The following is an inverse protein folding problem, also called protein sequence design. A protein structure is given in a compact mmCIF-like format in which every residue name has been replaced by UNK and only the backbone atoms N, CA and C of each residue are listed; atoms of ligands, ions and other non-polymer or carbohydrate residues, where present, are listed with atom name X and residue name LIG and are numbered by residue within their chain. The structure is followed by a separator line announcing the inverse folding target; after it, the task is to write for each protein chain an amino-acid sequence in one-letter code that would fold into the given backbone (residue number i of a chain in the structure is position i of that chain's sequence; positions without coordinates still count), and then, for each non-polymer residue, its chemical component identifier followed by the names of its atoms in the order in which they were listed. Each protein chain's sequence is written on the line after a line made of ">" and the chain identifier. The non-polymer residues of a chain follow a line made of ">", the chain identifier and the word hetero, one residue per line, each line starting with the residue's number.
data_IF_319287013058
#
_entry.id   IF_319287013058
#
_cell.length_a   1.000
_cell.length_b   1.000
_cell.length_c   1.000
_cell.angle_alpha   90.00
_cell.angle_beta   90.00
_cell.angle_gamma   90.00
#
_symmetry.space_group_name_H-M   'P 1'
#
loop_
_entity.id
_entity.type
_entity.pdbx_description
1 polymer ?
#
# COMPACT_ATOMS: atom_id res chain seq x y z
N UNK A 1 37.95 36.98 -55.45
CA UNK A 1 39.05 35.86 -53.85
C UNK A 1 38.37 35.29 -52.67
N UNK A 2 38.25 34.03 -52.84
CA UNK A 2 37.87 32.75 -51.75
C UNK A 2 36.68 32.37 -51.35
N UNK A 3 35.71 31.64 -52.22
CA UNK A 3 35.43 30.64 -51.45
C UNK A 3 34.92 30.70 -50.21
N UNK A 4 33.50 29.83 -50.14
CA UNK A 4 33.75 28.58 -49.26
C UNK A 4 32.58 28.76 -47.76
N UNK A 5 30.83 29.21 -47.33
CA UNK A 5 30.62 27.71 -46.76
C UNK A 5 28.85 27.52 -47.17
N UNK A 6 28.67 25.68 -47.79
CA UNK A 6 27.37 25.54 -47.13
C UNK A 6 26.12 26.02 -46.76
N UNK A 7 24.63 25.73 -46.98
CA UNK A 7 24.24 24.64 -47.83
C UNK A 7 23.70 23.77 -46.65
N UNK A 8 22.86 24.09 -46.18
CA UNK A 8 21.15 23.31 -46.75
C UNK A 8 19.90 23.87 -46.09
N UNK A 9 18.83 23.98 -47.13
CA UNK A 9 17.84 24.43 -46.83
C UNK A 9 16.62 23.54 -45.68
N UNK A 10 15.81 24.27 -44.86
CA UNK A 10 14.84 23.82 -44.41
C UNK A 10 13.73 23.97 -44.96
N UNK A 11 12.54 23.21 -45.49
CA UNK A 11 11.19 23.78 -46.20
C UNK A 11 10.19 23.20 -45.01
N UNK A 12 9.72 24.25 -44.55
CA UNK A 12 8.87 24.27 -43.48
C UNK A 12 7.51 23.25 -44.90
N UNK A 13 6.91 22.35 -44.61
CA UNK A 13 5.67 21.73 -45.06
C UNK A 13 4.87 21.49 -43.90
N UNK A 14 3.59 22.49 -44.20
CA UNK A 14 2.49 22.02 -43.66
C UNK A 14 1.66 20.85 -43.74
N UNK A 15 1.30 20.35 -43.07
CA UNK A 15 -0.01 18.70 -43.09
C UNK A 15 -0.97 19.36 -42.24
N UNK A 16 -2.01 20.15 -42.86
CA UNK A 16 -3.56 19.53 -42.91
C UNK A 16 -3.45 18.19 -43.35
N UNK A 17 -3.92 16.88 -42.86
CA UNK A 17 -4.53 15.70 -43.33
C UNK A 17 -5.06 15.08 -42.55
N UNK A 18 -6.64 14.81 -42.14
CA UNK A 18 -7.70 14.48 -42.22
C UNK A 18 -7.45 13.12 -42.01
N UNK A 19 -7.47 12.28 -41.42
CA UNK A 19 -8.11 10.96 -41.50
C UNK A 19 -8.24 10.39 -39.88
N UNK A 20 -9.41 10.12 -39.76
CA UNK A 20 -10.71 8.81 -39.70
C UNK A 20 -9.78 7.89 -39.34
N UNK A 21 -10.25 7.44 -38.00
CA UNK A 21 -10.85 5.68 -37.43
C UNK A 21 -9.42 5.36 -37.07
N UNK A 22 -9.09 5.59 -35.68
CA UNK A 22 -8.35 5.00 -34.64
C UNK A 22 -9.45 4.04 -33.63
N UNK A 23 -10.09 2.40 -34.33
CA UNK A 23 -10.54 2.00 -33.66
C UNK A 23 -10.90 0.56 -34.25
N UNK A 24 -9.39 -0.01 -34.38
CA UNK A 24 -9.05 -1.24 -34.69
C UNK A 24 -7.92 -2.05 -34.05
N UNK A 25 -7.10 -1.41 -34.20
CA UNK A 25 -5.35 -1.72 -33.61
C UNK A 25 -5.30 -2.41 -31.88
N UNK A 26 -6.56 -1.91 -30.89
CA UNK A 26 -6.32 -2.31 -29.71
C UNK A 26 -6.37 -3.77 -29.31
N UNK A 27 -6.93 -4.20 -30.66
CA UNK A 27 -7.35 -6.37 -30.63
C UNK A 27 -6.29 -6.48 -30.78
N UNK A 28 -5.69 -6.49 -31.80
CA UNK A 28 -4.51 -7.24 -32.48
C UNK A 28 -3.25 -7.15 -31.33
N UNK A 29 -2.68 -6.11 -30.75
CA UNK A 29 -1.71 -6.25 -29.72
C UNK A 29 -2.09 -7.37 -28.32
N UNK A 30 -3.28 -7.65 -28.10
CA UNK A 30 -3.64 -8.37 -27.45
C UNK A 30 -3.85 -10.07 -27.95
N UNK A 31 -3.91 -10.32 -29.02
CA UNK A 31 -4.00 -11.56 -29.74
C UNK A 31 -2.88 -11.88 -29.90
N UNK A 32 -1.52 -11.07 -30.48
CA UNK A 32 -0.30 -11.35 -30.02
C UNK A 32 0.54 -12.01 -29.23
N UNK A 33 0.38 -11.24 -28.05
CA UNK A 33 0.56 -11.41 -26.75
C UNK A 33 0.01 -12.94 -26.04
N UNK A 34 -1.29 -12.94 -26.50
CA UNK A 34 -1.81 -14.08 -25.82
C UNK A 34 -1.40 -15.67 -27.20
N UNK A 35 -1.01 -15.85 -28.11
CA UNK A 35 -0.47 -16.53 -29.05
C UNK A 35 0.57 -17.51 -28.14
N UNK A 36 1.94 -16.28 -27.50
CA UNK A 36 2.92 -16.42 -27.19
C UNK A 36 2.60 -16.95 -25.99
N UNK A 37 2.33 -16.74 -25.03
CA UNK A 37 1.83 -17.34 -23.36
C UNK A 37 1.09 -18.49 -23.97
N UNK A 38 -0.03 -18.94 -24.90
CA UNK A 38 -0.03 -20.15 -24.63
C UNK A 38 0.41 -21.45 -25.69
N UNK A 39 1.38 -21.43 -25.97
CA UNK A 39 2.58 -22.14 -26.92
C UNK A 39 3.88 -22.83 -25.48
N UNK A 40 3.64 -21.75 -24.50
CA UNK A 40 4.63 -22.51 -23.06
C UNK A 40 4.06 -23.32 -22.53
N UNK A 41 2.90 -23.78 -22.51
CA UNK A 41 1.54 -24.40 -21.53
C UNK A 41 1.59 -25.16 -21.75
N UNK A 42 1.54 -25.99 -22.52
CA UNK A 42 1.20 -27.33 -23.25
C UNK A 42 2.18 -28.34 -22.79
N UNK A 43 2.29 -29.36 -21.89
CA UNK A 43 2.69 -30.59 -21.10
C UNK A 43 4.28 -30.41 -20.37
N UNK A 44 4.08 -30.75 -19.37
CA UNK A 44 4.24 -32.67 -19.25
C UNK A 44 3.44 -32.84 -17.93
N UNK A 45 2.14 -33.03 -17.60
CA UNK A 45 1.84 -34.69 -17.24
C UNK A 45 1.78 -35.53 -17.91
N UNK A 46 2.37 -36.50 -17.43
CA UNK A 46 3.11 -37.76 -18.27
C UNK A 46 4.44 -38.15 -18.65
N UNK A 47 5.43 -38.40 -17.79
CA UNK A 47 6.92 -38.88 -17.83
C UNK A 47 7.21 -39.44 -16.74
N UNK A 48 6.87 -40.08 -15.97
CA UNK A 48 7.61 -40.86 -15.07
C UNK A 48 8.05 -41.84 -15.65
N UNK A 49 9.49 -42.48 -14.78
CA UNK A 49 10.39 -43.91 -15.19
C UNK A 49 11.41 -43.46 -16.44
N UNK A 50 12.14 -44.10 -16.10
CA UNK A 50 13.91 -44.15 -16.52
C UNK A 50 14.76 -42.62 -16.52
N UNK A 51 15.81 -42.36 -16.11
CA UNK A 51 17.07 -43.34 -16.33
C UNK A 51 18.04 -43.61 -15.18
N UNK A 52 18.49 -44.60 -15.28
CA UNK A 52 20.02 -44.83 -14.36
C UNK A 52 20.67 -43.86 -13.97
N UNK A 53 21.25 -43.27 -12.77
CA UNK A 53 22.41 -43.87 -12.23
C UNK A 53 23.91 -43.87 -13.14
N UNK A 54 24.76 -42.93 -12.77
CA UNK A 54 25.99 -43.13 -12.27
C UNK A 54 27.08 -41.73 -12.39
N UNK A 55 27.69 -41.47 -11.10
CA UNK A 55 29.07 -40.80 -10.85
C UNK A 55 29.27 -39.52 -11.52
N UNK A 56 29.76 -38.49 -10.44
CA UNK A 56 31.38 -38.31 -10.54
C UNK A 56 31.65 -37.62 -8.60
N UNK A 57 32.40 -38.52 -8.47
CA UNK A 57 33.57 -38.54 -7.56
C UNK A 57 34.14 -37.13 -7.47
N UNK A 58 34.61 -36.60 -5.77
CA UNK A 58 35.82 -35.57 -5.94
C UNK A 58 36.06 -34.73 -6.43
N UNK A 59 35.86 -33.49 -5.23
CA UNK A 59 36.99 -32.77 -4.84
C UNK A 59 36.89 -31.73 -3.77
N UNK A 60 37.50 -31.90 -2.56
CA UNK A 60 37.69 -31.15 -1.43
C UNK A 60 38.52 -30.25 -1.89
N UNK A 61 38.27 -28.76 -1.69
CA UNK A 61 39.79 -27.99 -1.00
C UNK A 61 39.66 -27.33 0.22
N UNK A 62 40.72 -27.31 0.62
CA UNK A 62 41.50 -26.53 1.86
C UNK A 62 40.90 -25.29 2.32
N UNK A 63 40.95 -25.76 4.26
CA UNK A 63 40.35 -24.52 4.83
C UNK A 63 41.34 -23.68 5.42
N UNK A 64 40.84 -22.28 5.11
CA UNK A 64 41.70 -20.87 5.46
C UNK A 64 41.07 -20.27 6.22
N UNK A 65 41.43 -19.46 6.18
CA UNK A 65 41.15 -18.52 8.27
C UNK A 65 40.22 -17.36 7.33
N UNK A 66 39.33 -17.37 6.45
CA UNK A 66 38.55 -16.28 6.41
C UNK A 66 37.45 -16.40 6.44
N UNK A 67 37.38 -17.66 7.00
CA UNK A 67 35.45 -18.35 7.29
C UNK A 67 35.02 -17.53 8.24
N UNK A 68 35.74 -16.90 9.41
CA UNK A 68 34.46 -16.03 10.57
C UNK A 68 33.74 -15.20 9.54
N UNK A 69 34.24 -14.26 8.98
CA UNK A 69 33.66 -13.33 7.84
C UNK A 69 32.41 -13.25 7.45
N UNK A 70 32.70 -14.87 6.37
CA UNK A 70 31.78 -15.58 5.26
C UNK A 70 30.67 -15.93 6.21
N UNK A 71 31.33 -17.11 7.64
CA UNK A 71 29.86 -17.49 8.27
C UNK A 71 29.20 -16.31 8.64
N UNK A 72 29.34 -15.06 9.05
CA UNK A 72 27.96 -14.02 9.13
C UNK A 72 27.28 -13.55 7.56
N UNK A 73 27.91 -14.04 6.58
CA UNK A 73 26.59 -13.75 5.26
C UNK A 73 26.33 -15.44 4.91
N UNK A 74 27.00 -16.51 5.23
CA UNK A 74 26.45 -17.36 4.85
C UNK A 74 24.84 -18.07 6.06
N UNK A 75 24.69 -17.60 7.54
CA UNK A 75 23.90 -17.60 7.98
C UNK A 75 22.51 -16.71 7.83
N UNK A 76 22.91 -16.25 6.45
CA UNK A 76 21.19 -15.66 5.50
C UNK A 76 20.74 -16.24 4.21
N UNK A 77 21.96 -17.29 4.30
CA UNK A 77 21.55 -17.64 3.01
C UNK A 77 20.74 -19.34 2.95
N UNK A 78 20.15 -19.70 3.73
CA UNK A 78 19.21 -20.63 4.20
C UNK A 78 17.97 -20.65 3.44
N UNK A 79 17.57 -19.20 2.92
CA UNK A 79 16.55 -18.76 1.90
C UNK A 79 17.09 -19.64 0.36
N UNK A 80 16.69 -20.41 0.32
CA UNK A 80 16.84 -21.69 -0.76
C UNK A 80 16.08 -21.40 -1.70
N UNK A 81 16.43 -20.71 -3.15
CA UNK A 81 15.80 -20.19 -3.72
C UNK A 81 15.39 -21.12 -5.12
N UNK A 82 13.67 -20.38 -5.15
CA UNK A 82 12.59 -21.15 -5.87
C UNK A 82 12.41 -21.86 -6.32
N UNK A 83 12.95 -23.29 -5.58
CA UNK A 83 13.20 -24.88 -6.21
C UNK A 83 12.84 -25.96 -4.52
N UNK A 84 12.41 -25.15 -3.37
CA UNK A 84 12.11 -25.71 -2.41
C UNK A 84 10.75 -26.50 -2.41
N UNK A 85 10.68 -27.41 -2.77
CA UNK A 85 8.97 -28.15 -2.17
C UNK A 85 8.69 -27.80 -0.70
N UNK A 86 8.45 -26.63 -0.86
CA UNK A 86 7.83 -26.55 0.86
C UNK A 86 7.04 -27.47 1.08
N UNK A 87 7.54 -28.60 1.55
CA UNK A 87 5.78 -29.71 2.18
C UNK A 87 5.09 -29.00 3.04
N UNK A 88 4.03 -28.74 2.53
CA UNK A 88 2.92 -28.25 3.72
C UNK A 88 2.93 -28.79 4.40
N UNK A 89 2.93 -28.93 5.37
CA UNK A 89 1.93 -28.97 6.58
C UNK A 89 0.72 -29.66 6.56
N UNK A 90 0.01 -30.44 6.87
CA UNK A 90 -2.09 -30.63 6.39
C UNK A 90 -2.36 -29.55 6.99
N UNK A 91 -2.21 -29.43 8.13
CA UNK A 91 -2.47 -28.06 8.56
C UNK A 91 -2.18 -26.46 8.09
N UNK A 92 -1.17 -26.40 7.20
CA UNK A 92 -1.04 -25.09 6.19
C UNK A 92 -1.78 -25.89 5.01
N UNK A 93 -2.21 -27.27 4.59
CA UNK A 93 -2.90 -26.88 3.31
C UNK A 93 -4.02 -26.62 3.34
N UNK A 94 -4.71 -27.14 4.94
CA UNK A 94 -6.05 -27.04 5.51
C UNK A 94 -6.42 -25.05 5.43
N UNK A 95 -5.18 -24.21 6.06
CA UNK A 95 -5.49 -23.04 5.56
C UNK A 95 -5.67 -22.76 4.55
N UNK A 96 -4.55 -23.08 3.56
CA UNK A 96 -4.23 -23.07 2.60
C UNK A 96 -5.64 -22.97 1.17
N UNK A 97 -6.33 -24.06 1.46
CA UNK A 97 -7.52 -24.39 0.67
C UNK A 97 -8.81 -23.59 1.20
N UNK A 98 -8.51 -22.80 2.23
CA UNK A 98 -9.79 -22.07 2.82
C UNK A 98 -9.70 -20.55 2.30
N UNK A 99 -8.57 -20.15 1.36
CA UNK A 99 -8.26 -19.21 0.94
C UNK A 99 -8.61 -18.98 -0.75
N UNK A 100 -9.37 -18.57 -1.46
CA UNK A 100 -9.52 -18.61 -2.86
C UNK A 100 -8.84 -17.54 -3.66
N UNK A 101 -8.79 -17.88 -4.82
CA UNK A 101 -8.42 -16.75 -5.66
C UNK A 101 -9.19 -16.02 -6.50
N UNK A 102 -8.95 -14.81 -6.51
CA UNK A 102 -9.52 -13.95 -7.42
C UNK A 102 -9.23 -13.61 -9.23
N UNK A 103 -10.50 -13.78 -9.55
CA UNK A 103 -10.04 -13.67 -11.33
C UNK A 103 -10.37 -12.71 -11.68
N UNK A 104 -9.16 -11.93 -12.18
CA UNK A 104 -8.95 -10.43 -12.29
C UNK A 104 -9.03 -10.23 -13.97
N UNK A 105 -8.62 -10.87 -14.93
CA UNK A 105 -8.72 -11.06 -15.88
C UNK A 105 -10.23 -11.13 -16.43
N UNK A 106 -10.73 -10.41 -16.93
CA UNK A 106 -12.02 -10.90 -17.61
C UNK A 106 -12.19 -12.23 -18.28
N UNK A 107 -13.46 -13.40 -18.50
CA UNK A 107 -13.05 -14.52 -19.04
C UNK A 107 -13.52 -13.81 -20.18
N UNK A 108 -12.94 -14.51 -21.65
CA UNK A 108 -13.21 -14.14 -22.79
C UNK A 108 -14.32 -15.49 -23.42
N UNK A 109 -15.19 -15.15 -22.54
CA UNK A 109 -16.53 -15.88 -22.95
C UNK A 109 -17.75 -14.73 -24.21
N UNK A 110 -18.38 -15.68 -24.80
CA UNK A 110 -19.59 -14.40 -25.76
C UNK A 110 -20.31 -13.97 -25.22
N UNK A 111 -20.62 -14.21 -23.80
CA UNK A 111 -21.93 -13.83 -22.80
C UNK A 111 -20.64 -12.15 -22.43
N UNK A 112 -19.58 -12.26 -21.86
CA UNK A 112 -18.97 -11.37 -21.77
C UNK A 112 -18.74 -10.15 -23.04
N UNK A 113 -18.49 -10.31 -24.48
CA UNK A 113 -18.47 -9.46 -25.84
C UNK A 113 -19.49 -9.21 -25.96
N UNK A 114 -21.38 -9.86 -25.86
CA UNK A 114 -22.27 -9.23 -25.91
C UNK A 114 -22.36 -8.35 -24.77
N UNK A 115 -22.16 -8.53 -23.98
CA UNK A 115 -22.42 -7.24 -22.33
C UNK A 115 -21.63 -6.35 -22.82
N UNK A 116 -20.35 -6.45 -23.13
CA UNK A 116 -19.61 -4.92 -23.60
C UNK A 116 -19.60 -4.30 -25.05
N UNK A 117 -20.58 -5.13 -25.96
CA UNK A 117 -20.96 -4.77 -26.92
C UNK A 117 -22.66 -3.75 -26.65
N UNK A 118 -23.30 -4.20 -25.50
CA UNK A 118 -24.57 -3.48 -25.15
C UNK A 118 -24.35 -1.93 -23.68
N UNK A 119 -23.11 -1.47 -23.58
CA UNK A 119 -22.47 -0.81 -22.64
C UNK A 119 -22.61 0.80 -23.77
N UNK A 120 -22.97 1.45 -22.86
CA UNK A 120 -22.93 2.95 -23.75
C UNK A 120 -21.27 2.88 -23.77
N UNK A 121 -21.05 3.51 -24.77
CA UNK A 121 -19.36 4.14 -25.20
C UNK A 121 -18.47 4.88 -23.65
N UNK A 122 -17.72 3.91 -23.45
CA UNK A 122 -16.73 4.41 -22.01
C UNK A 122 -16.48 5.88 -21.60
N UNK A 123 -17.54 6.16 -21.30
CA UNK A 123 -17.41 7.74 -20.63
C UNK A 123 -16.96 7.46 -19.52
N UNK A 124 -15.40 7.71 -19.55
CA UNK A 124 -14.26 7.66 -18.91
C UNK A 124 -14.94 9.08 -17.45
N UNK A 125 -15.42 9.84 -17.86
CA UNK A 125 -16.09 10.66 -16.81
C UNK A 125 -16.22 9.78 -15.02
N UNK A 126 -17.22 8.74 -15.84
CA UNK A 126 -17.42 8.29 -14.56
C UNK A 126 -16.80 7.36 -13.81
N UNK A 127 -15.28 7.06 -14.01
CA UNK A 127 -14.23 6.80 -13.18
C UNK A 127 -13.50 7.91 -12.65
N UNK A 128 -13.49 9.12 -13.31
CA UNK A 128 -12.57 10.32 -12.73
C UNK A 128 -13.72 10.13 -11.60
N UNK A 129 -15.26 10.83 -11.63
CA UNK A 129 -15.63 11.09 -10.60
C UNK A 129 -15.58 10.11 -9.71
N UNK A 130 -15.42 9.20 -9.64
CA UNK A 130 -15.49 7.39 -9.15
C UNK A 130 -13.94 7.57 -8.01
N UNK A 131 -12.93 8.01 -8.66
CA UNK A 131 -11.72 8.17 -8.00
C UNK A 131 -11.65 9.59 -7.29
N UNK A 132 -12.41 10.94 -8.35
CA UNK A 132 -12.43 11.66 -7.15
C UNK A 132 -13.17 11.38 -5.54
N UNK A 133 -14.49 11.03 -5.56
CA UNK A 133 -14.91 10.61 -4.78
C UNK A 133 -14.23 9.63 -3.18
N UNK A 134 -13.62 8.62 -3.84
CA UNK A 134 -12.23 7.89 -2.89
C UNK A 134 -11.52 9.50 -2.28
N UNK A 135 -11.28 9.96 -3.15
CA UNK A 135 -9.64 11.32 -2.76
C UNK A 135 -10.72 11.39 -1.40
N UNK A 136 -11.79 12.45 -1.99
CA UNK A 136 -12.29 13.17 -0.98
C UNK A 136 -12.89 12.73 0.35
N UNK A 137 -13.81 11.06 0.13
CA UNK A 137 -13.89 10.28 1.58
C UNK A 137 -12.68 10.17 2.11
N UNK A 138 -11.43 9.35 2.00
CA UNK A 138 -10.11 9.28 2.47
C UNK A 138 -9.76 10.52 3.11
N UNK A 139 -9.90 11.51 2.64
CA UNK A 139 -9.35 12.85 2.63
C UNK A 139 -10.06 13.16 4.08
N UNK A 140 -11.41 13.03 4.23
CA UNK A 140 -12.40 13.37 5.22
C UNK A 140 -11.99 12.22 6.53
N UNK A 141 -12.00 10.89 6.63
CA UNK A 141 -11.50 10.12 7.15
C UNK A 141 -10.32 10.14 8.23
N UNK A 142 -8.96 10.63 6.92
CA UNK A 142 -7.64 10.48 7.38
C UNK A 142 -8.10 11.89 8.60
N UNK A 143 -8.88 13.43 7.89
CA UNK A 143 -9.10 14.11 9.13
C UNK A 143 -9.55 13.69 10.52
N UNK A 144 -10.49 12.66 10.17
CA UNK A 144 -10.92 12.60 11.70
C UNK A 144 -10.24 11.63 12.34
N UNK A 145 -9.19 10.88 12.02
CA UNK A 145 -8.93 9.84 12.43
C UNK A 145 -7.43 11.01 12.99
N UNK A 146 -6.57 11.67 12.59
CA UNK A 146 -5.42 12.66 13.14
C UNK A 146 -6.55 13.57 14.33
N UNK A 147 -7.69 14.26 14.09
CA UNK A 147 -8.49 14.69 15.16
C UNK A 147 -8.29 13.85 15.88
N UNK A 148 -8.97 12.96 16.23
CA UNK A 148 -9.03 11.93 17.05
C UNK A 148 -8.19 11.63 18.08
N UNK A 149 -6.84 11.28 18.10
CA UNK A 149 -4.96 11.18 18.22
C UNK A 149 -5.05 12.53 18.71
N UNK A 150 -5.04 13.87 17.93
CA UNK A 150 -4.47 15.21 18.66
C UNK A 150 -5.01 15.47 19.74
N UNK A 151 -6.49 14.79 19.44
CA UNK A 151 -7.34 15.20 20.93
C UNK A 151 -7.00 14.13 21.87
N UNK A 152 -6.67 13.25 21.85
CA UNK A 152 -6.56 12.39 22.75
C UNK A 152 -4.75 12.97 23.58
N UNK A 153 -3.69 12.81 22.59
CA UNK A 153 -2.41 13.41 22.82
C UNK A 153 -2.80 14.88 23.41
N UNK A 154 -3.49 15.77 23.08
CA UNK A 154 -3.36 16.77 23.67
C UNK A 154 -3.99 16.56 25.22
N UNK A 155 -5.00 16.25 25.49
CA UNK A 155 -5.47 15.69 26.47
C UNK A 155 -5.04 15.41 27.56
N UNK A 156 -4.15 14.52 27.43
CA UNK A 156 -3.03 13.40 27.97
C UNK A 156 -2.18 14.61 28.67
N UNK A 157 -1.16 15.09 27.41
CA UNK A 157 0.07 16.20 28.11
C UNK A 157 -0.50 17.28 28.29
N UNK A 158 -1.60 18.33 27.90
CA UNK A 158 -1.96 19.11 29.03
C UNK A 158 -2.39 18.66 30.49
N UNK A 159 -3.16 17.72 30.69
CA UNK A 159 -3.28 16.96 32.38
C UNK A 159 -1.75 16.95 32.90
N UNK A 160 -1.11 16.10 31.98
CA UNK A 160 0.21 16.00 32.47
C UNK A 160 1.21 17.12 32.98
N UNK A 161 1.32 18.28 31.91
CA UNK A 161 1.92 19.04 32.34
C UNK A 161 1.20 20.25 33.57
N UNK A 162 0.04 20.34 33.57
CA UNK A 162 -0.49 20.90 34.92
C UNK A 162 -0.04 20.01 35.96
N UNK A 163 -0.35 19.14 36.31
CA UNK A 163 -0.06 17.98 37.09
C UNK A 163 1.42 18.13 37.72
N UNK A 164 2.49 18.08 37.03
CA UNK A 164 3.77 18.75 37.20
C UNK A 164 4.34 19.95 37.73
N UNK A 165 3.33 21.03 37.06
CA UNK A 165 3.63 22.29 37.38
C UNK A 165 3.11 22.70 38.98
N UNK A 166 2.22 21.67 39.29
CA UNK A 166 0.84 22.47 40.89
C UNK A 166 1.15 21.26 41.71
N UNK A 167 1.32 19.95 41.62
CA UNK A 167 1.20 18.98 42.45
C UNK A 167 2.73 18.26 42.85
N UNK A 168 2.83 16.78 41.84
CA UNK A 168 3.84 16.78 42.53
C UNK A 168 4.35 15.73 41.22
N UNK A 169 5.50 15.24 40.81
CA UNK A 169 6.20 14.51 39.70
C UNK A 169 5.38 13.32 39.77
N UNK A 170 5.55 12.35 41.06
CA UNK A 170 4.85 11.25 40.87
C UNK A 170 3.39 10.89 41.13
N UNK A 171 2.36 12.29 40.93
CA UNK A 171 0.94 11.85 40.63
C UNK A 171 0.94 12.25 39.44
N UNK A 172 1.35 13.44 38.74
CA UNK A 172 1.42 13.07 36.64
C UNK A 172 2.38 11.86 36.22
N UNK A 173 3.05 11.07 36.77
CA UNK A 173 3.78 9.59 35.96
C UNK A 173 2.37 8.67 36.96
N UNK A 174 2.00 8.54 37.82
CA UNK A 174 0.93 7.54 37.48
C UNK A 174 -0.41 7.61 36.81
N UNK A 175 -0.34 9.10 36.96
CA UNK A 175 -2.03 9.67 35.66
C UNK A 175 -1.44 9.20 34.26
N UNK A 176 -0.19 9.22 34.05
CA UNK A 176 0.32 9.22 32.30
C UNK A 176 0.13 7.73 32.61
N UNK A 177 1.07 6.61 33.27
CA UNK A 177 0.65 5.13 33.69
C UNK A 177 -0.48 4.53 33.42
N UNK A 178 -2.00 5.35 33.98
CA UNK A 178 -3.07 4.63 34.59
C UNK A 178 -3.55 5.29 33.23
N UNK A 179 -4.28 6.60 32.14
CA UNK A 179 -4.38 6.67 31.15
C UNK A 179 -3.84 6.17 30.45
N UNK A 180 -2.36 5.66 29.54
CA UNK A 180 -2.24 5.36 28.98
C UNK A 180 -2.48 3.74 29.03
N UNK A 181 -2.14 3.00 30.07
CA UNK A 181 -3.04 1.94 30.36
C UNK A 181 -4.63 1.19 29.84
N UNK A 182 -5.24 2.02 30.46
CA UNK A 182 -6.60 2.58 30.00
C UNK A 182 -6.99 2.78 28.47
N UNK A 183 -6.18 3.50 27.85
CA UNK A 183 -7.06 3.30 26.30
C UNK A 183 -6.01 1.96 25.27
N UNK A 184 -4.58 1.59 25.99
CA UNK A 184 -4.08 0.46 25.23
C UNK A 184 -4.96 -0.84 25.40
N UNK A 185 -5.54 -0.82 27.17
CA UNK A 185 -6.83 -1.54 27.42
C UNK A 185 -8.06 -1.92 26.44
N UNK A 186 -8.83 -0.39 26.29
CA UNK A 186 -10.04 -0.34 24.96
C UNK A 186 -9.45 -0.41 23.92
N UNK A 187 -8.38 0.15 23.10
CA UNK A 187 -7.85 -0.76 21.83
C UNK A 187 -7.68 -2.00 21.42
N UNK A 188 -7.28 -3.06 22.65
CA UNK A 188 -6.88 -4.44 22.47
C UNK A 188 -8.34 -5.19 22.62
N UNK A 189 -9.56 -4.32 23.46
CA UNK A 189 -11.22 -4.82 23.50
C UNK A 189 -11.02 -5.03 22.60
N UNK A 190 -11.12 -3.57 21.65
CA UNK A 190 -12.39 -3.66 20.36
C UNK A 190 -11.49 -4.71 19.20
N UNK A 191 -10.66 -4.41 19.36
CA UNK A 191 -9.47 -5.46 17.84
C UNK A 191 -10.18 -6.92 18.55
N UNK A 192 -9.98 -7.11 19.71
CA UNK A 192 -9.67 -8.78 19.82
C UNK A 192 -10.86 -9.36 20.13
N UNK A 193 -12.20 -8.40 20.46
CA UNK A 193 -13.81 -8.83 20.78
C UNK A 193 -14.57 -8.63 19.58
N UNK A 194 -14.54 -7.72 18.74
CA UNK A 194 -15.10 -7.21 17.25
C UNK A 194 -14.88 -7.89 16.50
N UNK A 195 -13.58 -7.59 15.70
CA UNK A 195 -12.89 -7.50 14.39
C UNK A 195 -11.37 -8.02 14.75
N UNK A 196 -10.92 -9.25 14.92
CA UNK A 196 -9.70 -9.52 14.84
C UNK A 196 -8.77 -9.26 13.50
N UNK A 197 -9.46 -8.95 12.47
CA UNK A 197 -8.98 -8.93 11.27
C UNK A 197 -8.42 -7.70 10.89
N UNK A 198 -8.69 -6.62 12.13
CA UNK A 198 -8.51 -5.12 12.23
C UNK A 198 -7.26 -5.03 13.04
N UNK A 199 -6.07 -5.95 13.45
CA UNK A 199 -4.98 -6.10 13.93
C UNK A 199 -4.07 -5.52 12.87
N UNK A 200 -2.99 -5.21 13.71
CA UNK A 200 -2.03 -4.29 12.11
C UNK A 200 -2.46 -3.45 11.52
N UNK A 201 -1.08 -3.15 10.71
CA UNK A 201 -1.34 -2.42 9.99
C UNK A 201 -2.24 -2.62 8.81
N UNK A 202 -2.24 -3.63 8.07
CA UNK A 202 -3.03 -4.13 7.39
C UNK A 202 -2.17 -3.83 5.81
N UNK A 203 -1.22 -3.39 5.83
CA UNK A 203 -0.77 -3.19 4.33
C UNK A 203 -0.66 -4.80 3.39
N UNK A 204 -0.41 -5.64 4.59
CA UNK A 204 0.19 -7.30 3.94
C UNK A 204 -1.24 -7.97 3.64
N UNK A 205 -2.32 -7.15 4.34
CA UNK A 205 -3.63 -7.93 3.60
C UNK A 205 -3.96 -7.12 2.58
N UNK A 206 -3.81 -5.96 1.90
CA UNK A 206 -3.96 -5.58 0.92
C UNK A 206 -2.97 -6.03 0.14
N UNK A 207 -1.77 -5.92 0.18
CA UNK A 207 -0.84 -6.53 -0.47
C UNK A 207 -1.55 -8.34 -1.36
N UNK A 208 -1.55 -9.20 -0.22
CA UNK A 208 -2.29 -10.07 -0.73
C UNK A 208 -3.52 -10.11 -1.33
N UNK A 209 -4.35 -9.36 -0.85
CA UNK A 209 -5.82 -8.99 -2.19
C UNK A 209 -5.13 -8.67 -3.34
N UNK A 210 -4.12 -7.58 -3.63
CA UNK A 210 -3.72 -7.24 -4.96
C UNK A 210 -2.92 -8.60 -5.87
N UNK A 211 -2.43 -9.11 -4.94
CA UNK A 211 -1.82 -10.35 -5.55
C UNK A 211 -2.67 -11.59 -6.07
N UNK A 212 -4.37 -11.41 -5.26
CA UNK A 212 -4.86 -12.14 -6.18
C UNK A 212 -5.47 -12.89 -4.83
N UNK A 213 -5.13 -13.02 -3.65
CA UNK A 213 -6.00 -13.79 -2.49
C UNK A 213 -7.17 -12.98 -1.96
N UNK A 214 -8.20 -14.04 -2.07
CA UNK A 214 -9.03 -14.08 -1.18
C UNK A 214 -8.94 -13.93 -0.01
N UNK A 215 -9.00 -12.81 1.28
CA UNK A 215 -9.14 -12.66 2.51
C UNK A 215 -10.26 -12.52 2.94
N UNK A 216 -10.76 -13.04 3.68
CA UNK A 216 -12.56 -13.37 4.41
C UNK A 216 -12.90 -11.82 5.12
N UNK A 217 -13.72 -10.94 5.21
CA UNK A 217 -13.39 -9.91 5.94
C UNK A 217 -12.83 -8.78 6.05
N UNK A 218 -11.75 -8.65 4.95
CA UNK A 218 -10.90 -7.66 5.19
C UNK A 218 -11.53 -6.47 5.01
N UNK A 219 -12.35 -5.77 3.90
CA UNK A 219 -13.01 -4.54 3.30
C UNK A 219 -14.22 -4.65 4.21
N UNK A 220 -14.44 -5.63 5.42
CA UNK A 220 -16.00 -5.13 5.89
C UNK A 220 -15.82 -3.90 6.79
N UNK A 221 -17.09 -3.08 6.35
CA UNK A 221 -17.19 -2.00 7.25
C UNK A 221 -17.31 -2.08 8.78
N UNK A 222 -17.96 -3.34 9.66
CA UNK A 222 -17.24 -3.48 10.37
C UNK A 222 -15.63 -3.42 11.46
N UNK A 223 -14.76 -3.48 10.23
CA UNK A 223 -13.49 -4.02 10.37
C UNK A 223 -12.52 -2.78 9.94
N UNK A 224 -13.27 -1.86 8.94
CA UNK A 224 -13.11 -0.38 9.37
C UNK A 224 -13.03 0.76 10.13
N UNK A 225 -14.46 0.03 11.07
CA UNK A 225 -14.41 1.21 12.14
C UNK A 225 -13.80 0.57 13.32
N UNK A 226 -13.50 -0.38 13.72
CA UNK A 226 -13.01 -0.95 14.41
C UNK A 226 -11.39 -0.66 14.51
N UNK A 227 -10.57 -0.80 13.22
CA UNK A 227 -9.72 -0.32 13.04
C UNK A 227 -9.37 1.26 12.68
N UNK A 228 -10.46 2.14 12.83
CA UNK A 228 -10.03 3.84 12.92
C UNK A 228 -10.01 3.64 14.32
N UNK A 229 -11.17 3.29 15.44
CA UNK A 229 -10.69 3.76 16.57
C UNK A 229 -9.99 3.17 17.38
N UNK A 230 -9.44 1.87 17.13
CA UNK A 230 -8.42 1.07 17.81
C UNK A 230 -7.07 1.84 17.24
N UNK A 231 -6.76 2.09 16.44
CA UNK A 231 -5.78 3.26 16.07
C UNK A 231 -5.31 4.44 16.45
N UNK A 232 -6.80 5.17 16.68
CA UNK A 232 -6.65 6.27 17.77
C UNK A 232 -6.48 6.48 18.87
N UNK A 233 -7.03 5.11 19.32
CA UNK A 233 -6.63 4.86 21.22
C UNK A 233 -5.55 4.61 21.20
N UNK A 234 -4.88 3.59 20.02
CA UNK A 234 -3.32 3.22 20.32
C UNK A 234 -2.48 3.83 20.22
N UNK A 235 -2.42 5.14 19.28
CA UNK A 235 -1.49 6.13 18.69
C UNK A 235 -1.69 7.31 19.80
N UNK A 236 -3.01 7.78 20.36
CA UNK A 236 -3.25 8.59 21.39
C UNK A 236 -2.88 8.06 23.13
N UNK A 237 -2.24 6.86 23.27
CA UNK A 237 -2.13 6.01 24.26
C UNK A 237 -0.46 6.58 24.47
N UNK A 238 0.02 7.05 23.43
CA UNK A 238 1.71 6.74 23.61
C UNK A 238 2.24 5.59 23.39
N UNK A 239 2.17 4.24 22.86
CA UNK A 239 2.81 3.08 22.09
C UNK A 239 3.75 4.03 20.75
N UNK A 240 4.86 3.19 20.45
CA UNK A 240 5.43 3.29 19.47
C UNK A 240 4.90 3.08 18.06
N UNK A 241 4.27 3.24 17.83
CA UNK A 241 3.23 2.78 16.80
C UNK A 241 2.55 4.26 16.46
N UNK A 242 2.22 4.09 14.60
CA UNK A 242 2.13 5.24 14.02
C UNK A 242 0.53 4.85 13.12
N UNK A 243 0.14 6.12 12.93
CA UNK A 243 -1.57 5.97 12.01
C UNK A 243 -1.72 5.66 10.45
N UNK A 244 -0.37 5.88 9.97
CA UNK A 244 0.44 5.55 8.30
C UNK A 244 -0.14 4.28 7.71
N UNK A 245 0.41 3.01 8.85
CA UNK A 245 -0.32 1.64 8.13
C UNK A 245 -1.71 1.49 8.10
N UNK A 246 -2.60 2.27 9.58
CA UNK A 246 -3.84 1.76 8.91
C UNK A 246 -4.33 2.32 8.19
N UNK A 247 -3.99 3.66 7.72
CA UNK A 247 -4.29 4.77 6.59
C UNK A 247 -4.26 4.14 5.22
N UNK A 248 -3.61 3.32 5.10
CA UNK A 248 -3.09 2.58 4.16
C UNK A 248 -4.51 1.75 3.78
N UNK A 249 -4.56 0.48 4.84
CA UNK A 249 -5.87 -0.08 4.74
C UNK A 249 -7.58 0.42 4.84
N UNK A 250 -7.50 1.25 5.40
CA UNK A 250 -8.44 2.17 5.41
C UNK A 250 -8.72 2.82 4.05
N UNK A 251 -7.78 3.21 3.52
CA UNK A 251 -8.05 4.13 2.12
C UNK A 251 -8.34 2.88 1.01
N UNK A 252 -7.78 1.19 0.98
CA UNK A 252 -8.17 0.28 0.22
C UNK A 252 -9.82 -0.11 0.66
N UNK A 253 -10.20 -0.22 1.96
CA UNK A 253 -11.13 -0.31 1.97
C UNK A 253 -12.85 0.96 1.83
N UNK A 254 -12.06 1.77 1.70
CA UNK A 254 -12.78 2.88 0.78
C UNK A 254 -13.21 2.64 -0.33
N UNK A 255 -11.95 2.58 -1.02
CA UNK A 255 -12.06 1.91 -2.72
C UNK A 255 -12.60 0.82 -2.98
N UNK A 256 -12.31 -0.05 -2.23
CA UNK A 256 -13.33 -1.54 -2.35
C UNK A 256 -15.20 -1.18 -1.84
N UNK A 257 -15.21 -0.47 -0.99
CA UNK A 257 -16.91 -0.03 -0.84
C UNK A 257 -17.59 0.37 -1.98
N UNK A 258 -16.56 1.93 -2.14
CA UNK A 258 -16.94 2.56 -3.38
C UNK A 258 -17.15 1.96 -5.09
N UNK A 259 -16.61 0.75 -4.53
CA UNK A 259 -16.85 0.45 -6.09
C UNK A 259 -17.66 -0.97 -6.45
N UNK A 260 -17.95 -1.43 -4.97
CA UNK A 260 -19.14 -2.49 -5.14
C UNK A 260 -20.61 -1.59 -4.94
N UNK A 261 -20.97 -0.46 -4.72
CA UNK A 261 -22.13 0.39 -4.50
C UNK A 261 -23.10 -0.17 -4.01
N UNK A 262 -22.79 -1.39 -3.32
CA UNK A 262 -23.98 -2.14 -2.18
C UNK A 262 -22.86 -2.09 -1.02
N UNK A 263 -24.05 -1.69 0.47
CA UNK A 263 -23.15 -1.88 1.46
C UNK A 263 -24.42 -3.09 2.14
N UNK A 264 -23.63 -4.12 1.80
CA UNK A 264 -23.93 -5.88 2.45
C UNK A 264 -24.59 -6.11 3.95
N UNK A 265 -23.52 -4.64 5.28
CA UNK A 265 -23.57 -4.61 6.40
C UNK A 265 -24.74 -3.27 6.72
N UNK A 266 -24.69 -2.09 5.73
CA UNK A 266 -25.68 -1.31 5.77
C UNK A 266 -27.21 -1.75 5.41
N UNK A 267 -27.36 -2.55 4.08
CA UNK A 267 -28.72 -3.08 3.71
C UNK A 267 -28.87 -1.58 2.54
N UNK A 268 -27.63 -0.90 2.22
CA UNK A 268 -28.35 0.00 1.42
C UNK A 268 -27.82 -0.29 -0.11
N UNK A 269 -28.66 -0.39 -0.88
CA UNK A 269 -28.35 -0.56 -2.59
C UNK A 269 -28.43 0.49 -3.48
N UNK A 270 -27.53 1.17 -3.51
CA UNK A 270 -27.44 2.39 -4.06
C UNK A 270 -27.05 1.93 -5.53
N UNK A 271 -28.48 1.48 -6.13
CA UNK A 271 -28.21 0.97 -7.91
C UNK A 271 -27.69 1.90 -8.89
N UNK A 272 -26.69 2.68 -8.32
CA UNK A 272 -25.63 3.60 -9.10
C UNK A 272 -24.15 2.85 -9.22
N UNK A 273 -23.73 2.59 -10.49
CA UNK A 273 -22.23 1.92 -11.12
C UNK A 273 -22.30 0.62 -10.84
N UNK A 274 -23.96 -0.37 -11.11
CA UNK A 274 -23.33 -1.85 -11.51
C UNK A 274 -22.12 -1.89 -12.51
N UNK A 275 -21.89 -0.87 -13.12
CA UNK A 275 -20.97 -1.17 -13.53
C UNK A 275 -19.52 -1.14 -13.75
N UNK A 276 -18.90 -0.75 -12.45
CA UNK A 276 -17.63 -0.96 -11.95
C UNK A 276 -17.51 -2.39 -10.69
N UNK A 277 -18.58 -3.06 -10.67
CA UNK A 277 -19.14 -4.36 -9.81
C UNK A 277 -17.83 -5.29 -10.71
N UNK A 278 -16.72 -5.21 -11.60
CA UNK A 278 -15.75 -5.65 -12.03
C UNK A 278 -14.89 -6.18 -11.17
N UNK A 279 -14.26 -7.48 -11.13
CA UNK A 279 -12.88 -7.47 -10.14
C UNK A 279 -11.78 -6.66 -10.52
N UNK A 280 -11.50 -6.77 -11.86
CA UNK A 280 -11.04 -6.01 -12.24
C UNK A 280 -10.48 -4.90 -12.08
N UNK A 281 -11.91 -4.16 -12.01
CA UNK A 281 -12.20 -2.32 -11.48
C UNK A 281 -12.21 -2.27 -9.97
N UNK A 282 -13.17 -3.45 -9.79
CA UNK A 282 -12.49 -3.41 -7.94
C UNK A 282 -10.97 -3.32 -7.62
N UNK A 283 -10.07 -4.03 -8.19
CA UNK A 283 -8.90 -3.68 -8.09
C UNK A 283 -8.27 -2.45 -7.96
N UNK A 284 -8.27 -2.25 -9.27
CA UNK A 284 -7.83 -0.72 -9.40
C UNK A 284 -8.61 0.52 -8.87
N UNK A 285 -9.38 0.26 -8.19
CA UNK A 285 -10.17 1.69 -7.42
C UNK A 285 -9.68 0.74 -5.87
N UNK A 286 -8.77 -0.39 -5.44
CA UNK A 286 -8.86 -0.84 -4.03
C UNK A 286 -6.73 -0.39 -3.92
N UNK A 287 -6.55 -0.60 -5.11
CA UNK A 287 -5.01 -0.12 -5.62
C UNK A 287 -4.97 1.92 -5.48
N UNK A 288 -5.80 2.21 -5.97
CA UNK A 288 -6.20 4.29 -5.47
C UNK A 288 -6.07 3.84 -4.47
N UNK A 289 -7.54 3.84 -3.75
CA UNK A 289 -7.43 3.65 -2.68
C UNK A 289 -6.47 3.77 -1.20
N UNK A 290 -5.42 2.60 -1.74
CA UNK A 290 -4.36 2.52 -1.03
C UNK A 290 -3.47 3.43 -1.21
N UNK A 291 -3.01 3.86 -2.56
CA UNK A 291 -2.38 5.34 -2.79
C UNK A 291 -2.44 6.17 -2.07
N UNK A 292 -3.89 6.49 -1.73
CA UNK A 292 -4.55 7.66 -1.64
C UNK A 292 -4.21 7.76 -0.01
N UNK A 293 -4.64 6.87 0.73
CA UNK A 293 -4.48 6.44 2.00
C UNK A 293 -2.89 6.67 2.32
N UNK A 294 -1.88 6.53 1.55
CA UNK A 294 -0.74 6.75 1.79
C UNK A 294 -0.56 8.36 1.76
N UNK A 295 -0.87 8.80 0.67
CA UNK A 295 -0.50 10.36 0.09
C UNK A 295 -1.16 11.12 1.21
N UNK A 296 -2.28 10.65 1.68
CA UNK A 296 -3.38 10.83 3.21
C UNK A 296 -1.94 11.32 4.63
N UNK A 297 -1.78 10.15 4.86
CA UNK A 297 -0.46 9.82 5.61
C UNK A 297 0.16 10.67 5.67
N UNK A 298 1.19 10.78 4.95
CA UNK A 298 2.67 11.49 4.48
C UNK A 298 2.54 12.84 4.22
N UNK A 299 1.09 13.23 3.36
CA UNK A 299 0.76 14.33 2.83
C UNK A 299 2.01 14.71 1.75
N UNK A 300 2.00 13.80 0.94
CA UNK A 300 2.87 13.39 -0.45
C UNK A 300 1.65 12.66 -1.90
N UNK A 301 1.40 13.48 -2.52
CA UNK A 301 0.45 13.18 -3.84
C UNK A 301 1.13 12.12 -4.27
N UNK A 302 2.58 12.06 -4.87
CA UNK A 302 3.57 11.87 -5.60
C UNK A 302 3.96 10.75 -4.78
N UNK A 303 4.15 10.37 -3.79
CA UNK A 303 4.81 9.57 -3.38
C UNK A 303 3.76 8.21 -2.95
N UNK A 304 2.53 8.26 -2.35
CA UNK A 304 1.43 7.49 -2.89
C UNK A 304 1.13 7.28 -4.39
N UNK A 305 1.32 7.59 -5.19
CA UNK A 305 1.42 7.38 -6.54
C UNK A 305 2.49 6.26 -7.04
N UNK A 306 3.95 6.75 -6.37
CA UNK A 306 4.77 5.92 -6.84
C UNK A 306 4.91 4.57 -5.84
N UNK A 307 4.19 4.84 -4.50
CA UNK A 307 4.27 3.67 -3.95
C UNK A 307 2.91 2.42 -4.41
N UNK A 308 2.28 2.88 -5.51
CA UNK A 308 1.05 1.56 -5.55
C UNK A 308 1.98 1.59 -7.61
N UNK A 309 2.84 2.06 -8.07
CA UNK A 309 3.92 1.74 -9.21
C UNK A 309 4.72 0.55 -8.35
N UNK A 310 5.58 0.86 -7.56
CA UNK A 310 6.42 -0.06 -6.68
C UNK A 310 5.67 -1.51 -6.00
N UNK A 311 5.06 -1.33 -5.31
CA UNK A 311 4.34 -2.05 -3.96
C UNK A 311 2.73 -2.89 -4.81
N UNK A 312 2.57 -2.48 -5.48
CA UNK A 312 0.51 -2.89 -6.03
C UNK A 312 0.63 -3.19 -7.16
N UNK A 313 1.30 -2.72 -8.21
CA UNK A 313 0.90 -3.21 -9.94
C UNK A 313 1.93 -4.21 -10.61
N UNK A 314 1.66 -5.26 -10.59
CA UNK A 314 2.47 -5.88 -11.45
C UNK A 314 2.46 -5.12 -13.09
N UNK A 315 1.06 -4.65 -13.64
CA UNK A 315 0.73 -3.90 -14.49
C UNK A 315 -0.18 -2.94 -14.65
N UNK A 316 0.49 -2.06 -15.05
CA UNK A 316 -0.08 -0.19 -15.12
C UNK A 316 -0.42 -0.19 -16.30
N UNK A 317 -1.49 0.71 -16.64
CA UNK A 317 -1.98 1.95 -17.35
C UNK A 317 -2.01 2.84 -17.23
N UNK A 318 -1.19 4.30 -18.09
CA UNK A 318 -1.09 5.39 -18.00
C UNK A 318 -1.99 6.48 -17.73
N UNK A 319 -3.71 5.83 -18.32
CA UNK A 319 -4.51 6.41 -17.67
C UNK A 319 -5.12 6.38 -16.12
N UNK A 320 -4.30 5.36 -15.42
CA UNK A 320 -4.66 4.66 -14.41
C UNK A 320 -4.07 5.63 -13.29
N UNK A 321 -3.00 5.49 -14.05
CA UNK A 321 -1.52 6.78 -13.35
C UNK A 321 -2.05 8.14 -12.98
N UNK A 322 -2.89 8.49 -13.55
CA UNK A 322 -3.10 10.10 -13.96
C UNK A 322 -4.62 9.73 -13.67
N UNK A 323 -5.52 8.73 -12.77
CA UNK A 323 -6.68 8.66 -12.07
C UNK A 323 -6.40 8.83 -10.71
N UNK A 324 -5.03 8.02 -10.40
CA UNK A 324 -4.67 7.32 -8.99
C UNK A 324 -3.95 8.83 -8.69
N UNK A 325 -3.21 9.61 -9.06
CA UNK A 325 -2.48 10.93 -9.49
C UNK A 325 -3.37 11.85 -8.54
N UNK A 326 -4.85 12.21 -9.26
CA UNK A 326 -5.47 12.98 -9.09
C UNK A 326 -6.61 12.56 -7.78
N UNK A 327 -6.86 11.66 -7.63
CA UNK A 327 -7.68 11.07 -6.26
C UNK A 327 -6.27 10.97 -5.46
N UNK A 328 -5.26 11.28 -5.21
CA UNK A 328 -4.14 11.64 -3.84
C UNK A 328 -3.92 13.10 -4.12
N UNK A 329 -4.22 13.90 -5.19
CA UNK A 329 -4.55 15.68 -4.69
C UNK A 329 -5.21 15.98 -4.03
N UNK A 330 -6.52 15.49 -4.79
CA UNK A 330 -7.65 15.75 -3.89
C UNK A 330 -7.74 14.83 -2.32
N UNK A 331 -7.25 14.17 -1.99
CA UNK A 331 -7.37 13.67 -0.83
C UNK A 331 -6.70 13.99 0.55
N UNK A 332 -5.07 14.95 0.05
CA UNK A 332 -4.37 15.97 0.48
C UNK A 332 -5.47 16.92 0.52
N UNK A 333 -5.87 17.55 -0.57
CA UNK A 333 -6.16 18.57 -0.09
C UNK A 333 -7.62 19.14 0.35
N UNK A 334 -8.26 17.75 0.38
CA UNK A 334 -9.66 17.64 1.54
C UNK A 334 -8.46 17.92 2.91
N UNK A 335 -7.52 16.84 3.17
CA UNK A 335 -7.12 17.11 4.54
C UNK A 335 -6.76 18.54 4.65
N UNK A 336 -6.13 18.93 4.01
CA UNK A 336 -5.49 20.53 4.30
C UNK A 336 -6.69 21.75 4.38
N UNK A 337 -7.11 21.42 3.92
CA UNK A 337 -8.81 22.35 3.56
C UNK A 337 -9.24 22.18 5.22
N UNK A 338 -9.44 20.55 5.83
CA UNK A 338 -10.34 20.34 6.78
C UNK A 338 -9.36 21.01 7.72
N UNK A 339 -8.44 20.44 8.22
CA UNK A 339 -7.32 21.16 9.35
C UNK A 339 -7.24 22.46 8.68
N UNK A 340 -7.27 23.09 7.55
CA UNK A 340 -7.24 24.66 8.03
C UNK A 340 -8.55 25.21 8.19
N UNK A 341 -9.15 24.66 8.02
CA UNK A 341 -11.00 25.17 8.11
C UNK A 341 -10.85 25.04 10.33
N UNK A 342 -10.34 24.03 10.71
CA UNK A 342 -10.40 23.84 12.12
C UNK A 342 -9.38 25.00 12.85
N UNK A 343 -8.32 25.09 12.18
CA UNK A 343 -8.04 25.89 13.09
C UNK A 343 -8.37 27.96 12.81
N UNK A 344 -8.58 27.75 11.36
CA UNK A 344 -9.44 29.09 11.37
C UNK A 344 -10.34 29.39 12.45
N UNK A 345 -11.33 28.18 12.54
CA UNK A 345 -12.17 28.49 13.72
C UNK A 345 -11.98 28.57 15.06
N UNK A 346 -10.85 27.96 15.69
CA UNK A 346 -9.89 28.05 16.70
C UNK A 346 -9.11 29.59 16.97
N UNK A 347 -8.91 30.36 15.79
CA UNK A 347 -7.81 31.06 15.52
C UNK A 347 -8.22 32.75 14.93
N UNK A 348 -9.26 32.35 14.38
CA UNK A 348 -9.56 33.98 13.18
C UNK A 348 -9.13 33.88 12.08
N UNK A 349 -8.42 32.82 11.58
CA UNK A 349 -7.62 33.06 10.15
C UNK A 349 -7.81 32.33 9.21
N UNK A 350 -8.00 32.10 8.13
CA UNK A 350 -8.40 31.15 7.45
C UNK A 350 -7.51 31.29 5.97
N UNK A 351 -6.87 30.01 5.98
CA UNK A 351 -5.72 30.95 4.59
C UNK A 351 -4.02 30.49 5.13
N UNK A 352 -4.31 29.85 5.89
CA UNK A 352 -2.62 29.44 5.97
C UNK A 352 -2.63 28.11 5.83
N UNK A 353 -2.13 27.74 4.70
CA UNK A 353 -1.68 26.16 4.36
C UNK A 353 -0.58 26.23 5.16
N UNK A 354 -0.25 26.06 6.29
CA UNK A 354 0.73 26.20 7.13
C UNK A 354 1.36 24.52 7.13
N UNK A 355 2.83 24.44 6.55
CA UNK A 355 3.62 23.60 6.09
C UNK A 355 3.14 22.32 7.50
N UNK A 356 3.31 23.23 8.78
CA UNK A 356 2.91 22.67 9.90
C UNK A 356 2.08 21.41 10.52
N UNK A 357 1.08 21.41 9.46
CA UNK A 357 -0.34 20.91 9.36
C UNK A 357 -0.30 19.53 9.27
N UNK A 358 0.80 18.99 8.40
CA UNK A 358 1.38 17.65 8.12
C UNK A 358 1.54 16.79 9.09
N UNK A 359 1.02 15.68 9.38
CA UNK A 359 1.58 14.79 10.29
C UNK A 359 2.86 14.45 10.99
N UNK A 360 3.79 14.17 9.45
CA UNK A 360 4.45 13.72 9.36
C UNK A 360 5.69 14.56 8.10
N UNK A 361 5.82 16.00 9.07
CA UNK A 361 6.45 16.96 8.12
C UNK A 361 7.87 16.59 8.26
N UNK A 362 8.48 16.60 7.30
CA UNK A 362 9.88 16.53 7.05
C UNK A 362 10.49 17.83 6.78
N UNK A 363 11.25 18.84 7.99
CA UNK A 363 11.47 20.18 7.52
C UNK A 363 12.93 20.13 6.66
N UNK A 364 12.53 20.45 5.18
CA UNK A 364 13.79 20.41 4.09
C UNK A 364 14.80 21.72 4.24
N UNK A 365 15.26 21.09 5.38
CA UNK A 365 16.96 22.44 5.35
C UNK A 365 18.00 22.11 4.30
N UNK A 366 18.01 23.41 3.87
CA UNK A 366 19.16 23.68 2.75
C UNK A 366 19.99 23.05 3.59
N UNK A 367 21.18 21.93 3.47
CA UNK A 367 22.24 21.48 4.02
C UNK A 367 23.02 21.81 2.33
N UNK A 368 23.65 23.49 2.41
CA UNK A 368 24.73 23.12 1.88
C UNK A 368 25.96 22.32 1.70
N UNK A 369 25.68 21.06 1.27
CA UNK A 369 26.95 19.96 1.36
C UNK A 369 28.41 21.08 0.70
N UNK A 370 29.47 21.12 1.66
CA UNK A 370 30.39 21.57 1.31
C UNK A 370 31.04 20.71 -0.45
N UNK A 371 30.98 21.27 -1.57
CA UNK A 371 31.78 21.04 -2.78
C UNK A 371 32.85 19.27 -2.52
N UNK A 372 33.25 18.62 -1.42
CA UNK A 372 34.51 18.06 -1.20
C UNK A 372 33.85 17.14 0.28
N UNK A 373 32.39 16.91 0.57
CA UNK A 373 32.32 15.93 1.44
C UNK A 373 32.51 14.43 0.14
N UNK A 374 33.10 13.36 0.88
CA UNK A 374 33.48 12.91 -0.48
C UNK A 374 32.14 11.35 -0.11
N UNK A 375 31.96 11.45 -1.22
CA UNK A 375 30.20 10.53 -2.06
C UNK A 375 30.82 8.86 -0.83
N UNK A 376 31.76 8.13 -0.12
CA UNK A 376 31.80 7.35 0.80
C UNK A 376 31.26 7.26 2.19
N UNK A 377 31.01 8.77 2.35
CA UNK A 377 30.21 9.01 3.88
C UNK A 377 28.82 8.53 3.50
N UNK A 378 28.55 8.80 2.80
CA UNK A 378 26.89 8.55 2.47
C UNK A 378 26.70 7.26 2.01
N UNK A 379 27.75 6.65 1.52
CA UNK A 379 28.02 5.25 1.12
C UNK A 379 28.31 3.90 2.23
N UNK A 380 28.89 4.35 3.10
CA UNK A 380 28.65 3.69 4.05
C UNK A 380 28.13 4.02 5.24
N UNK A 381 27.45 4.41 5.23
CA UNK A 381 25.80 4.72 6.11
C UNK A 381 24.60 3.70 5.94
N UNK A 382 24.46 3.60 4.78
CA UNK A 382 23.59 2.71 4.52
C UNK A 382 24.03 1.24 4.50
N UNK A 383 24.98 0.62 4.91
CA UNK A 383 25.59 -0.59 5.32
C UNK A 383 24.96 -0.45 6.65
N UNK A 384 25.34 0.21 7.90
CA UNK A 384 24.53 0.33 9.21
C UNK A 384 22.93 0.17 8.91
N UNK A 385 22.48 1.28 8.19
CA UNK A 385 21.06 0.99 8.19
C UNK A 385 20.41 -0.01 7.85
N UNK A 386 21.21 -0.62 6.86
CA UNK A 386 20.43 -2.34 5.91
C UNK A 386 20.56 -3.07 7.29
N UNK A 387 22.10 -2.85 7.77
CA UNK A 387 21.91 -4.48 8.94
C UNK A 387 20.90 -3.88 9.78
N UNK A 388 20.76 -2.63 10.18
CA UNK A 388 19.55 -2.53 11.67
C UNK A 388 18.32 -2.74 11.03
N UNK A 389 17.77 -2.57 10.04
CA UNK A 389 16.62 -3.37 9.31
C UNK A 389 16.71 -3.94 9.26
N UNK A 390 17.67 -5.05 8.92
CA UNK A 390 18.01 -6.30 8.65
C UNK A 390 17.26 -7.06 10.09
N UNK A 391 18.42 -6.63 11.48
CA UNK A 391 18.05 -6.89 12.60
C UNK A 391 16.41 -6.47 12.96
N UNK A 392 15.96 -5.40 13.01
CA UNK A 392 14.74 -5.26 13.16
C UNK A 392 13.74 -6.68 12.69
N UNK A 393 13.98 -6.60 11.41
CA UNK A 393 12.89 -7.13 10.93
C UNK A 393 13.17 -8.87 11.14
N UNK A 394 14.61 -9.19 11.39
CA UNK A 394 14.72 -10.79 12.11
C UNK A 394 13.94 -10.92 13.61
N UNK A 395 14.53 -9.62 14.33
CA UNK A 395 13.53 -10.00 15.85
C UNK A 395 12.17 -9.57 15.51
N UNK A 396 11.59 -9.06 14.72
CA UNK A 396 9.78 -9.17 14.32
C UNK A 396 9.27 -10.13 13.97
N UNK A 397 10.07 -11.21 12.87
CA UNK A 397 9.62 -12.23 12.60
C UNK A 397 9.83 -13.41 13.74
N UNK A 398 10.77 -13.47 14.19
CA UNK A 398 11.09 -13.99 15.31
C UNK A 398 9.97 -14.22 16.47
N UNK A 399 9.98 -12.76 16.92
CA UNK A 399 8.54 -12.81 18.04
C UNK A 399 7.47 -13.08 17.34
N UNK A 400 7.13 -12.60 16.15
CA UNK A 400 6.00 -13.02 15.67
C UNK A 400 5.50 -14.52 15.55
N UNK A 401 6.67 -15.33 15.18
CA UNK A 401 6.59 -17.11 15.86
C UNK A 401 6.46 -17.81 16.74
N UNK A 402 6.93 -16.77 17.91
CA UNK A 402 6.83 -17.24 18.93
C UNK A 402 5.18 -16.51 19.43
N UNK A 403 4.68 -15.47 19.21
CA UNK A 403 3.25 -15.37 19.39
C UNK A 403 2.15 -16.65 18.68
N UNK A 404 2.77 -16.98 17.05
CA UNK A 404 2.00 -17.23 16.65
C UNK A 404 1.68 -19.17 17.00
N UNK A 405 3.26 -19.72 17.55
CA UNK A 405 2.83 -21.03 18.09
C UNK A 405 2.37 -20.93 19.36
N UNK A 406 1.87 -19.95 20.22
CA UNK A 406 1.10 -19.81 21.33
C UNK A 406 -0.37 -19.89 21.55
N UNK A 407 -0.49 -18.55 20.28
CA UNK A 407 -1.92 -18.39 19.48
C UNK A 407 -2.40 -20.44 19.54
N UNK A 408 -1.84 -21.34 19.16
CA UNK A 408 -1.96 -22.81 18.74
C UNK A 408 -2.55 -23.34 19.83
N UNK A 409 -2.25 -22.39 20.85
CA UNK A 409 -2.83 -23.93 22.34
C UNK A 409 -4.00 -23.44 23.11
#
# INVERSE_FOLDING_TARGET
>A
MGDSKSGLDVPLVSLQATEHIEGDDTADYHEQHFQATHERRRSPSEASTSYLSDDIDRAQPARNASSVLWGLFQRGHDVEGAGVNHHYTREERERLANVESIDYLPPNSEVYRRWLATQPHRRQWDRWFMMGSIGIIVGIIGYFLFFSIELLSDLKYRTVRYLVGHVNIGVAWLFNMVYSLALVFGSTWMVVNWAPQAAGAGVAEVMAYLNGCMLPHVFNVHTLVVKFASCALAVGSGLPVGPEGPMVHIGAMVGAALSQGHSTTLGFDTGLFKRFQNPKDKRDFVTAGTAVGIATAFGAPIGGLLFAFEELASSFSQALGWQIFFACMLAVLTLDTAKSAQHALRRGHFGLFDGDASTVFFEARRATFPSAVPAPACASTPDEGGLLALQAVRGCLQHGAVRSSKAVV
#
